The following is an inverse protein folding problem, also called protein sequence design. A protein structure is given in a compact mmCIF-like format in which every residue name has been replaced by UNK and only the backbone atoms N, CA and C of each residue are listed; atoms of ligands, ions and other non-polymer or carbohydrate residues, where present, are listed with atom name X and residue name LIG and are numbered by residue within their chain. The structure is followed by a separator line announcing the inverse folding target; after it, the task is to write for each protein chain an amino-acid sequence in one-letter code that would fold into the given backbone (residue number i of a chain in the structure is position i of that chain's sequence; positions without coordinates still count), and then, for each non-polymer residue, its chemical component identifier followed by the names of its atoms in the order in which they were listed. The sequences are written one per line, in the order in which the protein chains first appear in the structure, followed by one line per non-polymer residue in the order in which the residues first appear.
data_IF_799193853685
#
_entry.id   IF_799193853685
#
_cell.length_a   1.000
_cell.length_b   1.000
_cell.length_c   1.000
_cell.angle_alpha   90.00
_cell.angle_beta   90.00
_cell.angle_gamma   90.00
#
_symmetry.space_group_name_H-M   'P 1'
#
loop_
_entity.id
_entity.type
_entity.pdbx_description
1 polymer ?
#
# COMPACT_ATOMS: atom_id res chain seq x y z
N UNK A 1 17.52 0.01 -9.13
CA UNK A 1 16.17 -0.42 -8.62
C UNK A 1 16.40 -0.08 -6.94
N UNK A 2 15.70 0.54 -6.11
CA UNK A 2 15.21 0.62 -4.94
C UNK A 2 14.53 -0.51 -4.33
N UNK A 3 14.13 -1.27 -3.22
CA UNK A 3 13.01 -2.16 -2.62
C UNK A 3 12.88 -1.29 -1.19
N UNK A 4 12.02 -1.07 -1.04
CA UNK A 4 11.74 -1.26 0.82
C UNK A 4 10.46 -2.18 1.08
N UNK A 5 10.21 -2.59 2.27
CA UNK A 5 9.03 -3.25 2.64
C UNK A 5 9.15 -3.10 4.07
N UNK A 6 8.02 -3.09 4.60
CA UNK A 6 7.62 -3.46 5.60
C UNK A 6 7.06 -4.76 6.30
N UNK A 7 6.70 -5.12 7.08
CA UNK A 7 5.94 -5.82 7.56
C UNK A 7 4.81 -5.93 8.71
N UNK A 8 3.85 -6.80 8.99
CA UNK A 8 3.17 -6.83 10.43
C UNK A 8 2.27 -7.85 9.97
N UNK A 9 2.20 -8.61 11.76
CA UNK A 9 1.24 -9.72 11.86
C UNK A 9 -0.47 -9.06 12.04
N UNK A 10 -1.39 -10.08 11.44
CA UNK A 10 -2.58 -9.34 11.67
C UNK A 10 -3.22 -10.56 12.06
N UNK A 11 -3.99 -10.37 13.58
CA UNK A 11 -5.13 -11.24 14.05
C UNK A 11 -6.34 -11.54 13.59
N UNK A 12 -6.04 -11.93 12.27
CA UNK A 12 -7.02 -12.22 11.75
C UNK A 12 -6.82 -12.92 9.81
N UNK A 13 -7.64 -13.91 9.36
CA UNK A 13 -7.37 -14.59 7.92
C UNK A 13 -7.60 -13.66 6.98
N UNK A 14 -6.67 -13.43 5.89
CA UNK A 14 -6.51 -12.86 4.51
C UNK A 14 -7.74 -12.63 4.31
N UNK A 15 -8.90 -13.50 4.03
CA UNK A 15 -9.95 -12.78 3.54
C UNK A 15 -10.49 -11.25 4.61
N UNK A 16 -10.39 -11.62 5.97
CA UNK A 16 -11.01 -10.34 6.95
C UNK A 16 -9.58 -8.97 6.41
N UNK A 17 -8.31 -9.49 5.80
CA UNK A 17 -7.72 -8.30 5.79
C UNK A 17 -7.65 -7.74 4.17
N UNK A 18 -8.13 -8.93 3.66
CA UNK A 18 -8.53 -8.14 2.33
C UNK A 18 -9.49 -7.09 2.00
N UNK A 19 -10.53 -7.51 2.39
CA UNK A 19 -11.97 -6.72 2.74
C UNK A 19 -11.73 -5.38 3.03
N UNK A 20 -11.04 -4.98 4.42
CA UNK A 20 -10.88 -3.58 4.58
C UNK A 20 -9.92 -3.14 3.02
N UNK A 21 -8.59 -3.66 3.66
CA UNK A 21 -7.81 -3.55 2.50
C UNK A 21 -7.89 -2.76 1.07
N UNK A 22 -8.93 -3.41 0.73
CA UNK A 22 -9.96 -3.37 -1.08
C UNK A 22 -11.10 -2.37 -0.72
N UNK A 23 -11.25 -2.16 0.10
CA UNK A 23 -12.43 -1.28 0.39
C UNK A 23 -11.78 0.55 0.57
N UNK A 24 -11.66 1.13 -0.54
CA UNK A 24 -11.27 2.17 -1.24
C UNK A 24 -11.80 3.28 -0.59
N UNK A 25 -13.38 2.91 -0.57
CA UNK A 25 -14.36 3.85 -0.14
C UNK A 25 -14.34 4.27 0.94
N UNK A 26 -13.72 3.39 1.93
CA UNK A 26 -13.68 3.19 3.65
C UNK A 26 -12.77 3.45 4.42
N UNK A 27 -11.34 4.08 3.41
CA UNK A 27 -10.26 4.21 4.17
C UNK A 27 -10.47 5.24 5.37
N UNK A 28 -10.73 6.42 4.92
CA UNK A 28 -11.28 7.57 5.33
C UNK A 28 -11.32 7.08 6.99
N UNK A 29 -12.58 5.90 7.22
CA UNK A 29 -12.77 5.78 8.35
C UNK A 29 -11.95 4.60 9.64
N UNK A 30 -10.50 4.98 8.97
CA UNK A 30 -9.68 4.22 9.75
C UNK A 30 -8.24 4.54 9.11
N UNK A 31 -7.49 4.97 8.01
CA UNK A 31 -6.35 5.61 7.97
C UNK A 31 -6.28 7.10 7.94
N UNK A 32 -5.45 7.00 8.76
CA UNK A 32 -4.69 8.68 8.69
C UNK A 32 -3.26 8.64 8.15
N UNK A 33 -3.22 7.81 7.77
CA UNK A 33 -1.71 8.42 6.87
C UNK A 33 -1.93 8.27 5.15
N UNK A 34 -1.72 7.19 4.26
CA UNK A 34 -2.40 6.80 2.72
C UNK A 34 -3.31 6.66 2.71
N UNK A 35 -4.00 6.75 1.84
CA UNK A 35 -5.43 6.39 1.30
C UNK A 35 -5.60 5.94 -0.40
N UNK A 36 -6.55 5.04 -0.78
CA UNK A 36 -6.58 4.49 -1.85
C UNK A 36 -8.21 5.10 -1.98
N UNK A 37 -8.01 6.00 -3.54
CA UNK A 37 -9.60 6.08 -4.08
C UNK A 37 -9.57 5.58 -5.74
N UNK A 38 -10.73 4.92 -5.69
CA UNK A 38 -11.14 4.23 -7.31
C UNK A 38 -11.65 3.11 -6.87
N UNK A 39 -11.29 1.84 -7.96
CA UNK A 39 -12.17 0.62 -7.78
C UNK A 39 -11.12 -0.55 -7.77
N UNK A 40 -11.11 -1.77 -7.09
CA UNK A 40 -9.74 -2.49 -7.21
C UNK A 40 -10.15 -3.52 -8.16
N UNK A 41 -9.77 -2.82 -9.53
CA UNK A 41 -10.52 -3.72 -10.61
C UNK A 41 -8.84 -3.30 -11.56
N UNK A 42 -7.92 -4.39 -11.65
CA UNK A 42 -6.99 -4.52 -12.87
C UNK A 42 -6.85 -3.53 -13.66
N UNK A 43 -6.33 -2.74 -14.30
CA UNK A 43 -5.88 -1.77 -15.34
C UNK A 43 -7.02 -0.77 -14.82
N UNK A 44 -7.32 -0.29 -13.88
CA UNK A 44 -8.44 1.00 -13.65
C UNK A 44 -7.64 1.56 -13.41
N UNK A 45 -7.78 2.88 -13.40
CA UNK A 45 -7.35 4.09 -12.81
C UNK A 45 -7.67 4.24 -11.10
N UNK A 46 -6.92 4.71 -10.41
CA UNK A 46 -6.82 4.67 -8.98
C UNK A 46 -6.36 6.21 -8.35
N UNK A 47 -6.36 6.28 -7.52
CA UNK A 47 -5.66 7.82 -6.68
C UNK A 47 -5.24 7.99 -5.50
N UNK A 48 -3.97 7.88 -5.00
CA UNK A 48 -3.18 7.28 -3.69
C UNK A 48 -3.52 8.44 -3.24
N UNK A 49 -3.91 9.42 -2.39
CA UNK A 49 -3.59 10.23 -1.25
C UNK A 49 -2.81 9.79 -0.05
N UNK A 50 -1.88 11.14 -0.52
CA UNK A 50 -0.15 10.64 1.19
C UNK A 50 0.28 11.91 1.50
N UNK A 51 1.09 12.32 2.33
CA UNK A 51 1.61 13.39 2.84
C UNK A 51 3.41 13.66 2.82
N UNK A 52 3.29 14.44 1.61
CA UNK A 52 4.69 15.05 1.70
C UNK A 52 5.00 16.37 1.82
N UNK A 53 6.17 16.46 2.71
CA UNK A 53 7.01 18.25 2.78
C UNK A 53 5.61 18.85 3.68
N UNK A 54 4.81 18.08 4.43
CA UNK A 54 4.01 18.61 5.08
C UNK A 54 2.43 19.11 4.58
N UNK A 55 2.56 18.42 2.85
CA UNK A 55 1.19 18.50 2.24
C UNK A 55 0.52 17.58 2.06
N UNK A 56 -1.17 17.05 2.16
CA UNK A 56 -1.66 16.29 1.48
C UNK A 56 -1.61 16.56 0.08
N UNK A 57 -1.25 15.52 -0.55
CA UNK A 57 -0.81 15.38 -2.32
C UNK A 57 -1.79 14.09 -2.92
N UNK A 58 -2.26 14.23 -3.87
CA UNK A 58 -2.60 12.76 -4.66
C UNK A 58 -1.90 12.77 -5.82
N UNK A 59 -1.61 11.24 -5.88
CA UNK A 59 -1.27 10.78 -7.23
C UNK A 59 -1.89 9.85 -8.10
N UNK A 60 -1.75 9.72 -9.40
CA UNK A 60 -3.12 9.15 -9.99
C UNK A 60 -2.05 8.20 -10.38
N UNK A 61 -2.09 6.00 -9.89
CA UNK A 61 -1.60 4.98 -10.11
C UNK A 61 -2.69 4.23 -11.15
N UNK A 62 -2.02 3.07 -11.66
CA UNK A 62 -2.53 2.20 -12.22
C UNK A 62 -2.54 0.39 -11.29
N UNK A 63 -3.76 0.36 -11.53
CA UNK A 63 -3.61 -1.15 -10.62
C UNK A 63 -3.04 -1.80 -11.11
N UNK A 64 -2.11 -3.03 -10.96
CA UNK A 64 -1.54 -4.00 -11.95
C UNK A 64 -1.99 -5.16 -11.73
N UNK A 65 -2.19 -5.58 -9.94
CA UNK A 65 -2.78 -6.58 -10.32
C UNK A 65 -3.42 -6.83 -8.38
N UNK A 66 -4.65 -7.17 -8.74
CA UNK A 66 -5.58 -7.66 -7.75
C UNK A 66 -5.89 -9.41 -7.56
N UNK A 67 -5.02 -9.59 -7.14
CA UNK A 67 -5.54 -11.42 -6.75
C UNK A 67 -5.87 -11.72 -5.15
N UNK A 68 -7.52 -11.62 -5.50
CA UNK A 68 -7.96 -11.82 -3.92
C UNK A 68 -7.32 -12.55 -2.61
N UNK A 69 -7.09 -11.90 -1.85
CA UNK A 69 -6.77 -12.66 -0.92
C UNK A 69 -5.15 -12.80 -0.46
N UNK A 70 -4.28 -12.25 -1.54
CA UNK A 70 -3.10 -12.57 -2.07
C UNK A 70 -1.96 -11.30 -2.33
N UNK A 71 -2.71 -10.31 -3.01
CA UNK A 71 -1.95 -8.79 -3.75
C UNK A 71 -2.37 -8.23 -4.10
N UNK A 72 -2.66 -7.20 -3.55
CA UNK A 72 -2.36 -5.45 -4.48
C UNK A 72 -1.82 -5.40 -5.05
N UNK A 73 -1.55 -4.32 -6.25
CA UNK A 73 -0.08 -3.98 -6.37
C UNK A 73 -0.88 -2.84 -7.26
N UNK A 74 0.01 -1.89 -7.41
CA UNK A 74 -0.12 -0.62 -8.52
C UNK A 74 0.93 -0.03 -8.80
N UNK A 75 1.30 0.93 -9.87
CA UNK A 75 2.15 1.21 -10.46
C UNK A 75 1.60 3.09 -10.73
N UNK A 76 3.18 4.18 -10.60
CA UNK A 76 2.49 5.16 -10.99
C UNK A 76 4.00 6.10 -11.17
N UNK A 77 4.08 7.01 -11.78
CA UNK A 77 5.61 7.80 -11.44
C UNK A 77 5.63 7.73 -13.35
N UNK A 78 6.63 8.61 -13.27
CA UNK A 78 7.22 8.85 -15.14
C UNK A 78 8.63 7.69 -15.57
N UNK A 79 7.51 7.09 -16.80
CA UNK A 79 8.71 5.80 -17.07
C UNK A 79 10.00 6.36 -17.43
N UNK A 80 10.68 5.50 -16.88
CA UNK A 80 12.14 5.31 -17.17
C UNK A 80 13.21 6.21 -16.34
N UNK A 81 12.19 7.36 -15.68
CA UNK A 81 12.91 8.38 -14.74
C UNK A 81 12.78 7.67 -13.39
N UNK A 82 11.18 7.24 -12.69
CA UNK A 82 11.43 6.82 -11.72
C UNK A 82 9.33 6.29 -11.52
N UNK A 83 9.66 4.85 -11.44
CA UNK A 83 8.24 4.52 -12.01
C UNK A 83 8.20 3.53 -10.51
N UNK A 84 7.42 3.73 -9.75
CA UNK A 84 7.05 3.04 -8.21
C UNK A 84 6.14 1.77 -8.52
N UNK A 85 6.67 0.80 -8.25
CA UNK A 85 5.34 -0.41 -8.05
C UNK A 85 5.47 -0.70 -6.80
N UNK A 86 3.74 -0.08 -6.05
CA UNK A 86 3.66 -0.47 -4.50
C UNK A 86 2.57 -2.13 -4.60
N UNK A 87 3.05 -2.50 -3.43
CA UNK A 87 2.09 -3.37 -3.11
C UNK A 87 2.01 -3.92 -1.56
N UNK A 88 0.65 -5.02 -1.60
CA UNK A 88 0.60 -5.61 -0.45
C UNK A 88 0.41 -6.89 -0.71
N UNK A 89 1.32 -7.75 -0.04
CA UNK A 89 1.31 -9.26 0.07
C UNK A 89 0.64 -9.74 0.95
N UNK A 90 -0.50 -10.67 1.18
CA UNK A 90 -1.03 -11.26 2.41
C UNK A 90 -0.74 -12.88 2.48
N UNK A 91 0.02 -13.04 3.23
CA UNK A 91 0.51 -14.52 3.63
C UNK A 91 -0.19 -14.95 4.51
N UNK A 92 -1.27 -16.08 4.82
CA UNK A 92 -1.41 -17.09 5.18
C UNK A 92 -0.83 -17.34 6.86
N UNK A 93 -0.86 -17.51 7.93
CA UNK A 93 -0.69 -17.87 9.10
C UNK A 93 -1.18 -18.63 10.13
N UNK A 94 -0.68 -19.46 11.08
CA UNK A 94 -1.32 -19.97 12.39
C UNK A 94 -2.61 -20.96 11.65
N UNK A 95 -2.69 -21.70 10.27
CA UNK A 95 -3.19 -22.56 9.58
C UNK A 95 -4.81 -21.58 9.05
N UNK A 96 -4.55 -20.49 8.90
CA UNK A 96 -5.41 -19.33 8.33
C UNK A 96 -5.99 -18.81 9.20
N UNK A 97 -5.50 -18.62 11.00
CA UNK A 97 -6.46 -17.70 11.13
C UNK A 97 -5.27 -16.12 11.83
N UNK A 98 -4.50 -16.41 10.91
CA UNK A 98 -3.87 -15.16 10.60
C UNK A 98 -3.03 -13.96 9.67
N UNK A 99 -2.85 -13.42 9.71
CA UNK A 99 -2.33 -13.21 8.00
C UNK A 99 -0.79 -12.05 8.42
N UNK A 100 0.29 -12.60 7.58
CA UNK A 100 1.50 -11.72 7.29
C UNK A 100 0.97 -11.04 6.45
N UNK A 101 1.30 -9.48 6.49
CA UNK A 101 1.18 -8.73 5.72
C UNK A 101 2.35 -8.04 5.56
N UNK A 102 2.76 -8.18 4.01
CA UNK A 102 3.76 -7.35 3.58
C UNK A 102 3.58 -6.04 2.39
N UNK A 103 4.11 -5.35 3.15
CA UNK A 103 3.80 -3.72 2.44
C UNK A 103 4.87 -2.99 2.01
N UNK A 104 5.16 -2.76 0.44
CA UNK A 104 6.67 -2.84 -0.08
C UNK A 104 6.30 -1.47 -1.41
N UNK A 105 7.19 -0.96 -1.74
CA UNK A 105 7.13 -0.46 -2.70
C UNK A 105 8.76 -0.55 -3.44
N UNK A 106 8.84 -1.19 -4.71
CA UNK A 106 9.83 -1.22 -5.76
C UNK A 106 10.14 0.35 -6.29
N UNK A 107 11.36 1.74 -6.69
CA UNK A 107 11.36 2.50 -7.13
C UNK A 107 12.42 1.89 -8.33
N UNK A 108 11.98 1.61 -9.67
CA UNK A 108 12.76 2.02 -11.17
C UNK A 108 12.98 3.14 -11.79
N UNK A 109 14.10 3.08 -12.48
CA UNK A 109 14.66 3.86 -13.25
C UNK A 109 15.77 4.90 -12.68
N UNK A 110 16.01 5.92 -14.04
CA UNK A 110 17.37 6.57 -13.94
C UNK A 110 17.97 7.67 -12.23
N UNK A 111 16.57 7.56 -12.05
CA UNK A 111 16.02 8.89 -10.82
C UNK A 111 15.76 8.36 -9.90
N UNK A 112 15.37 7.26 -9.49
CA UNK A 112 15.12 6.47 -8.42
C UNK A 112 15.80 6.25 -7.29
N UNK A 113 17.07 5.77 -7.46
CA UNK A 113 17.79 6.22 -5.68
C UNK A 113 17.59 7.97 -5.65
N UNK A 114 17.67 8.67 -6.49
CA UNK A 114 17.73 10.32 -5.65
C UNK A 114 16.25 10.76 -4.97
N UNK A 115 15.22 10.18 -6.53
CA UNK A 115 13.99 10.63 -5.55
C UNK A 115 13.41 9.54 -4.15
N UNK A 116 13.75 8.12 -4.08
CA UNK A 116 13.70 7.82 -2.63
C UNK A 116 14.41 8.17 -1.38
N UNK A 117 15.63 8.69 -1.77
CA UNK A 117 16.55 9.37 -0.78
C UNK A 117 16.43 10.79 -0.56
N UNK A 118 14.88 11.42 -1.44
CA UNK A 118 14.41 12.21 -0.89
C UNK A 118 13.00 12.04 -0.24
N UNK A 119 11.94 11.51 -0.41
CA UNK A 119 10.83 10.89 0.12
C UNK A 119 10.53 10.05 0.95
N UNK A 120 11.84 8.97 0.70
CA UNK A 120 11.51 7.89 1.58
C UNK A 120 11.48 7.49 3.36
N UNK A 121 12.14 8.77 3.77
CA UNK A 121 12.08 9.07 5.11
C UNK A 121 10.44 9.63 5.31
N UNK A 122 10.41 10.35 4.82
CA UNK A 122 8.72 10.70 4.69
C UNK A 122 7.78 9.54 4.44
N UNK A 123 7.77 8.92 3.65
CA UNK A 123 6.51 8.02 3.40
C UNK A 123 6.95 6.36 4.19
N UNK A 124 8.23 6.23 4.44
CA UNK A 124 8.18 4.86 5.59
C UNK A 124 7.07 5.26 6.58
N UNK A 125 7.23 6.11 7.22
CA UNK A 125 6.54 6.05 8.89
C UNK A 125 4.70 5.99 8.07
N UNK A 126 4.59 6.72 7.26
CA UNK A 126 3.13 6.16 6.46
C UNK A 126 2.86 4.86 6.58
N UNK A 127 3.77 4.49 5.96
CA UNK A 127 3.52 2.93 5.16
C UNK A 127 3.25 1.96 6.79
N UNK A 128 3.89 2.13 7.73
CA UNK A 128 4.18 1.56 9.12
C UNK A 128 3.02 2.14 9.41
N UNK A 129 2.50 3.41 9.77
CA UNK A 129 1.04 3.88 10.47
C UNK A 129 -0.27 2.79 9.74
N UNK A 130 -0.28 3.19 8.32
CA UNK A 130 -0.78 2.56 7.30
C UNK A 130 -1.13 0.78 7.95
N UNK A 131 -0.09 0.44 8.03
CA UNK A 131 -0.34 -1.10 8.45
C UNK A 131 -0.66 -1.38 10.14
N UNK A 132 -0.60 -0.68 11.04
CA UNK A 132 -1.13 -0.61 12.19
C UNK A 132 -2.38 -0.12 12.58
N UNK A 133 -2.86 0.98 11.80
CA UNK A 133 -4.12 1.36 11.04
C UNK A 133 -5.24 -0.04 10.88
N UNK A 134 -4.32 -0.40 9.89
CA UNK A 134 -5.36 -1.71 9.19
C UNK A 134 -5.73 -3.29 10.26
N UNK A 135 -4.43 -2.96 10.84
CA UNK A 135 -4.39 -4.07 11.87
C UNK A 135 -5.79 -3.75 13.05
N UNK A 136 -5.48 -2.52 13.59
CA UNK A 136 -6.68 -2.00 14.47
C UNK A 136 -7.96 -2.16 13.98
N UNK A 137 -7.90 -1.97 12.47
CA UNK A 137 -9.34 -1.76 11.83
C UNK A 137 -10.20 -3.32 11.87
N UNK A 138 -8.76 -4.20 11.24
CA UNK A 138 -9.52 -5.46 11.01
C UNK A 138 -9.94 -6.30 12.64
N UNK A 139 -8.62 -6.74 13.35
CA UNK A 139 -8.83 -7.03 14.71
C UNK A 139 -9.82 -6.17 15.47
N UNK A 140 -10.20 -5.23 15.30
CA UNK A 140 -11.62 -4.42 16.67
C UNK A 140 -12.97 -4.50 15.66
N UNK A 141 -13.17 -4.77 14.52
CA UNK A 141 -14.02 -5.02 13.85
C UNK A 141 -14.20 -6.26 13.14
#
# INVERSE_FOLDING_TARGET
MVNYETDIVIDAPPAAVWKHLTDFGRHDEWSHSFKLRGQPVVGSPARVELVLFGRSLGTRVTLDRVDEEHELRWRGGPKGLATGSHYFILESRDGGGATLLRHGETFAGLLAPLVWAMIGPQLRPQYASFNRELKRRVEGG
#
